data_IF_679378021054
#
_entry.id   IF_679378021054
#
_cell.length_a   1.000
_cell.length_b   1.000
_cell.length_c   1.000
_cell.angle_alpha   90.00
_cell.angle_beta   90.00
_cell.angle_gamma   90.00
#
_symmetry.space_group_name_H-M   'P 1'
#
loop_
_entity.id
_entity.type
_entity.pdbx_description
1 polymer ?
#
# COMPACT_ATOMS: atom_id res chain seq x y z
N UNK A 1 6.21 0.40 -20.30
CA UNK A 1 4.37 0.07 -20.97
C UNK A 1 4.39 -1.08 -21.25
N UNK A 2 4.53 -1.32 -22.12
CA UNK A 2 4.21 -2.94 -22.92
C UNK A 2 5.42 -3.73 -22.38
N UNK A 3 6.83 -3.54 -22.24
CA UNK A 3 7.61 -4.27 -21.88
C UNK A 3 7.71 -4.31 -19.52
N UNK A 4 6.48 -3.52 -19.27
CA UNK A 4 6.31 -3.61 -17.91
C UNK A 4 5.11 -4.34 -18.08
N UNK A 5 4.07 -4.95 -18.71
CA UNK A 5 3.17 -5.11 -18.79
C UNK A 5 3.63 -6.72 -19.39
N UNK A 6 4.61 -7.24 -19.72
CA UNK A 6 5.11 -8.01 -20.36
C UNK A 6 5.62 -8.82 -19.33
N UNK A 7 6.65 -7.94 -17.97
CA UNK A 7 7.27 -8.40 -17.35
C UNK A 7 6.25 -9.20 -16.09
N UNK A 8 5.31 -8.39 -15.84
CA UNK A 8 4.12 -8.72 -14.90
C UNK A 8 3.71 -10.54 -15.16
N UNK A 9 3.29 -10.29 -17.02
CA UNK A 9 2.68 -11.41 -17.56
C UNK A 9 3.59 -12.53 -17.29
N UNK A 10 4.76 -12.22 -17.46
CA UNK A 10 5.92 -13.34 -17.47
C UNK A 10 6.56 -13.40 -15.69
N UNK A 11 5.64 -12.72 -14.71
CA UNK A 11 6.07 -13.01 -13.10
C UNK A 11 4.58 -13.72 -13.44
N UNK A 12 3.30 -13.89 -13.64
CA UNK A 12 2.26 -13.86 -13.22
C UNK A 12 2.93 -15.69 -14.18
N UNK A 13 3.11 -15.85 -15.11
CA UNK A 13 3.29 -17.46 -15.65
C UNK A 13 4.12 -18.06 -15.11
N UNK A 14 5.83 -17.51 -14.44
CA UNK A 14 6.46 -18.33 -13.43
C UNK A 14 5.65 -18.93 -12.37
N UNK A 15 4.77 -17.90 -11.82
CA UNK A 15 4.39 -18.57 -10.52
C UNK A 15 3.68 -19.39 -10.83
N UNK A 16 2.52 -19.24 -12.01
CA UNK A 16 1.71 -20.68 -12.03
C UNK A 16 2.52 -21.99 -12.43
N UNK A 17 3.65 -21.70 -12.69
CA UNK A 17 4.52 -22.83 -12.93
C UNK A 17 5.12 -23.64 -12.00
N UNK A 18 5.63 -22.51 -11.25
CA UNK A 18 5.94 -23.03 -9.79
C UNK A 18 4.79 -23.32 -8.86
N UNK A 19 3.82 -22.97 -9.33
CA UNK A 19 3.28 -23.27 -7.74
C UNK A 19 2.41 -25.44 -8.85
N UNK A 20 2.23 -25.32 -10.18
CA UNK A 20 1.93 -26.38 -10.54
C UNK A 20 3.05 -27.36 -10.54
N UNK A 21 4.41 -27.04 -9.95
CA UNK A 21 5.65 -27.71 -10.19
C UNK A 21 5.72 -28.60 -8.51
N UNK A 22 5.42 -27.54 -7.32
CA UNK A 22 5.26 -27.76 -5.91
C UNK A 22 4.18 -28.46 -5.23
N UNK A 23 3.03 -27.79 -6.12
CA UNK A 23 1.21 -28.29 -5.16
C UNK A 23 1.22 -29.92 -5.20
N UNK A 24 2.04 -30.68 -6.07
CA UNK A 24 2.27 -32.04 -6.20
C UNK A 24 3.31 -32.73 -5.09
N UNK A 25 4.20 -31.98 -4.89
CA UNK A 25 5.13 -32.48 -3.80
C UNK A 25 4.87 -32.25 -2.30
N UNK A 26 4.04 -31.33 -1.81
CA UNK A 26 3.61 -31.22 -0.62
C UNK A 26 4.57 -30.77 0.29
N UNK A 27 5.52 -30.70 0.06
CA UNK A 27 6.74 -30.63 0.64
C UNK A 27 6.96 -28.84 0.87
N UNK A 28 6.66 -28.14 -0.37
CA UNK A 28 7.07 -26.81 -0.74
C UNK A 28 5.81 -25.91 -0.30
N UNK A 29 5.58 -26.11 0.53
CA UNK A 29 4.35 -25.33 0.98
C UNK A 29 4.65 -23.44 1.31
N UNK A 30 6.09 -23.50 1.26
CA UNK A 30 6.64 -22.18 1.09
C UNK A 30 6.94 -21.88 0.52
N UNK A 31 7.15 -22.43 -0.56
CA UNK A 31 7.74 -22.22 -1.91
C UNK A 31 6.54 -21.67 -2.62
N UNK A 32 5.53 -22.72 -2.35
CA UNK A 32 3.54 -22.23 -3.13
C UNK A 32 2.99 -20.84 -2.74
N UNK A 33 3.55 -20.65 -1.33
CA UNK A 33 3.22 -19.63 -0.91
C UNK A 33 3.74 -18.03 -1.07
N UNK A 34 5.43 -18.25 -1.68
CA UNK A 34 5.91 -16.81 -2.03
C UNK A 34 5.75 -16.92 -3.78
N UNK A 35 5.42 -18.04 -4.10
CA UNK A 35 4.78 -17.67 -5.54
C UNK A 35 3.16 -17.59 -5.84
N UNK A 36 2.59 -17.70 -5.10
CA UNK A 36 1.08 -16.77 -4.72
C UNK A 36 1.35 -15.31 -4.71
N UNK A 37 2.37 -14.83 -3.75
CA UNK A 37 2.22 -13.55 -3.21
C UNK A 37 2.92 -12.99 -4.83
N UNK A 38 4.00 -13.42 -5.60
CA UNK A 38 4.58 -13.52 -6.89
C UNK A 38 3.58 -12.88 -7.71
N UNK A 39 2.11 -13.77 -8.19
CA UNK A 39 1.19 -14.53 -9.04
C UNK A 39 0.51 -12.85 -8.64
N UNK A 40 0.40 -12.77 -6.62
CA UNK A 40 -0.88 -11.47 -6.98
C UNK A 40 0.09 -9.96 -7.15
N UNK A 41 1.28 -9.89 -7.15
CA UNK A 41 2.34 -8.78 -7.19
C UNK A 41 2.10 -8.64 -9.10
N UNK A 42 2.15 -9.52 -9.58
CA UNK A 42 2.34 -9.53 -10.83
C UNK A 42 1.26 -8.85 -11.94
N UNK A 43 -0.27 -10.07 -11.31
CA UNK A 43 -1.36 -9.09 -11.79
C UNK A 43 -1.80 -8.22 -11.09
N UNK A 44 -1.35 -7.57 -10.07
CA UNK A 44 -1.47 -6.01 -9.67
C UNK A 44 -0.58 -5.47 -10.96
N UNK A 45 0.90 -5.21 -10.90
CA UNK A 45 1.68 -4.33 -12.09
C UNK A 45 0.62 -4.80 -13.45
N UNK A 46 -0.06 -5.60 -13.66
CA UNK A 46 -0.62 -5.84 -15.35
C UNK A 46 -1.59 -5.11 -15.25
N UNK A 47 -2.47 -5.06 -14.20
CA UNK A 47 -3.72 -3.66 -13.68
C UNK A 47 -3.41 -2.75 -13.88
N UNK A 48 -1.96 -2.01 -13.32
CA UNK A 48 -1.70 -0.98 -13.24
C UNK A 48 -1.41 -0.22 -14.27
N UNK A 49 -1.05 -1.47 -15.21
CA UNK A 49 -0.34 -0.82 -16.35
C UNK A 49 -1.58 -0.39 -17.59
N UNK A 50 -2.09 -1.40 -17.45
CA UNK A 50 -3.54 -1.72 -18.24
C UNK A 50 -4.36 -0.36 -18.14
N UNK A 51 -4.57 0.12 -16.73
CA UNK A 51 -5.03 1.43 -16.45
C UNK A 51 -4.32 2.14 -15.71
N UNK A 52 -3.20 3.09 -16.70
CA UNK A 52 -2.84 3.87 -16.05
C UNK A 52 -3.38 5.43 -16.11
N UNK A 53 -4.29 5.17 -15.88
CA UNK A 53 -5.76 6.56 -16.09
C UNK A 53 -6.12 6.35 -14.36
N UNK A 54 -6.12 5.76 -14.18
CA UNK A 54 -7.06 5.27 -12.45
C UNK A 54 -6.07 5.97 -11.65
N UNK A 55 -4.44 6.28 -11.75
CA UNK A 55 -3.51 6.70 -10.28
C UNK A 55 -3.39 7.76 -10.91
N UNK A 56 -3.58 8.30 -11.55
CA UNK A 56 -3.12 10.03 -12.07
C UNK A 56 -3.90 11.04 -13.08
N UNK A 57 -4.73 11.77 -11.66
CA UNK A 57 -5.03 13.28 -12.01
C UNK A 57 -3.67 13.54 -12.17
N UNK A 58 -2.40 13.48 -12.44
CA UNK A 58 -0.94 13.73 -12.61
C UNK A 58 -0.98 13.66 -14.15
N UNK A 59 -1.86 13.27 -15.50
CA UNK A 59 -1.56 13.14 -16.38
C UNK A 59 -2.83 14.36 -17.48
N UNK A 60 -2.42 15.97 -16.76
CA UNK A 60 -3.49 16.63 -16.56
C UNK A 60 -2.86 17.73 -17.43
N UNK A 61 -1.56 18.19 -17.20
CA UNK A 61 -0.65 19.18 -17.21
C UNK A 61 0.85 19.15 -17.79
N UNK A 62 1.39 18.13 -17.72
CA UNK A 62 2.75 18.29 -17.87
C UNK A 62 3.24 16.85 -19.09
N UNK A 63 4.33 16.83 -19.68
CA UNK A 63 4.87 17.95 -20.68
C UNK A 63 4.86 17.15 -21.92
N UNK A 64 5.07 17.89 -23.39
CA UNK A 64 5.45 17.91 -24.53
C UNK A 64 4.94 16.43 -25.09
N UNK A 65 4.26 16.80 -26.09
CA UNK A 65 3.62 16.40 -27.39
C UNK A 65 5.03 15.38 -28.00
N UNK A 66 4.76 14.12 -28.25
CA UNK A 66 5.92 13.48 -28.85
C UNK A 66 5.61 11.95 -29.42
N UNK A 67 4.98 11.09 -27.91
CA UNK A 67 5.04 9.70 -28.10
C UNK A 67 3.29 9.22 -27.89
N UNK A 68 2.17 9.85 -27.37
CA UNK A 68 1.08 9.33 -27.12
C UNK A 68 -0.32 8.70 -27.68
N UNK A 69 0.16 8.98 -29.30
CA UNK A 69 -0.89 8.66 -30.32
C UNK A 69 -1.19 6.86 -30.12
N UNK A 70 0.20 6.62 -30.23
CA UNK A 70 -0.06 4.87 -30.13
C UNK A 70 -0.54 4.20 -28.96
N UNK A 71 -0.86 4.93 -27.93
CA UNK A 71 -0.70 4.47 -26.29
C UNK A 71 -2.90 3.75 -26.08
N UNK A 72 -3.32 5.24 -27.31
CA UNK A 72 -4.39 5.14 -26.96
C UNK A 72 -5.34 4.78 -27.93
N UNK A 73 -4.46 3.67 -28.97
CA UNK A 73 -4.78 3.14 -30.12
C UNK A 73 -5.78 1.87 -29.77
N UNK A 74 -6.62 1.60 -30.29
CA UNK A 74 -7.85 0.51 -30.12
C UNK A 74 -7.17 -0.89 -30.12
N UNK A 75 -5.95 -1.20 -30.48
CA UNK A 75 -4.64 -2.17 -30.34
C UNK A 75 -4.14 -2.03 -29.26
N UNK A 76 -3.59 -1.14 -28.57
CA UNK A 76 -3.16 -1.12 -27.86
C UNK A 76 -3.92 -1.20 -26.10
N UNK A 77 -5.01 -0.91 -26.27
CA UNK A 77 -6.35 -1.00 -25.07
C UNK A 77 -6.86 -1.99 -25.01
N UNK A 78 -6.61 -2.73 -26.38
CA UNK A 78 -7.52 -4.53 -26.60
C UNK A 78 -6.26 -4.87 -26.42
N UNK A 79 -4.71 -5.18 -26.02
CA UNK A 79 -3.72 -5.59 -25.73
C UNK A 79 -3.95 -5.61 -24.37
N UNK A 80 -3.78 -4.49 -23.96
CA UNK A 80 -3.90 -4.24 -22.61
C UNK A 80 -5.17 -5.05 -21.82
N UNK A 81 -6.11 -4.61 -21.95
CA UNK A 81 -7.51 -5.33 -21.45
C UNK A 81 -7.12 -7.06 -21.55
N UNK A 82 -6.39 -7.68 -22.52
CA UNK A 82 -6.33 -9.29 -23.08
C UNK A 82 -5.31 -9.43 -21.76
N UNK A 83 -4.38 -8.78 -21.68
CA UNK A 83 -3.21 -9.20 -20.91
C UNK A 83 -3.66 -9.01 -19.24
N UNK A 84 -4.46 -8.10 -19.12
CA UNK A 84 -5.22 -8.45 -17.49
C UNK A 84 -6.12 -9.10 -17.75
N UNK A 85 -7.09 -9.90 -18.34
CA UNK A 85 -8.06 -10.89 -18.65
C UNK A 85 -7.32 -12.43 -18.36
N UNK A 86 -5.95 -12.23 -19.25
CA UNK A 86 -5.25 -13.68 -19.01
C UNK A 86 -4.73 -13.58 -17.31
N UNK A 87 -3.75 -12.54 -17.56
CA UNK A 87 -3.77 -12.79 -15.80
C UNK A 87 -5.19 -13.21 -14.73
N UNK A 88 -5.57 -12.74 -14.81
CA UNK A 88 -7.20 -12.92 -14.59
C UNK A 88 -7.52 -14.53 -14.25
N UNK A 89 -7.30 -15.01 -16.06
CA UNK A 89 -7.23 -16.64 -16.05
C UNK A 89 -6.33 -17.53 -14.97
N UNK A 90 -5.20 -16.93 -15.62
CA UNK A 90 -4.29 -17.90 -14.60
C UNK A 90 -4.14 -17.95 -13.42
N UNK A 91 -4.77 -16.61 -12.40
CA UNK A 91 -4.92 -16.62 -10.94
C UNK A 91 -6.38 -17.67 -10.80
N UNK A 92 -7.55 -17.72 -11.36
CA UNK A 92 -8.71 -18.94 -11.25
C UNK A 92 -8.27 -19.99 -11.67
N UNK A 93 -6.99 -20.50 -12.60
CA UNK A 93 -6.08 -21.71 -12.50
C UNK A 93 -5.59 -22.33 -11.33
N UNK A 94 -5.07 -21.04 -10.87
CA UNK A 94 -3.93 -21.26 -9.45
C UNK A 94 -5.30 -21.79 -8.23
N UNK A 95 -6.19 -21.21 -8.25
CA UNK A 95 -7.41 -21.35 -7.23
C UNK A 95 -8.14 -22.62 -7.19
N UNK A 96 -8.26 -22.93 -8.92
CA UNK A 96 -8.57 -24.16 -8.92
C UNK A 96 -7.64 -25.20 -8.74
N UNK A 97 -6.61 -25.35 -8.86
CA UNK A 97 -5.07 -26.21 -8.60
C UNK A 97 -5.03 -26.20 -7.00
N UNK A 98 -5.12 -25.14 -5.92
CA UNK A 98 -5.35 -25.08 -4.90
C UNK A 98 -6.44 -25.37 -4.09
N UNK A 99 -7.87 -25.66 -4.78
CA UNK A 99 -8.94 -26.41 -3.85
C UNK A 99 -8.83 -27.43 -4.68
N UNK A 100 -8.61 -28.05 -5.32
CA UNK A 100 -8.45 -29.25 -5.80
C UNK A 100 -7.57 -30.24 -4.70
N UNK A 101 -6.47 -29.65 -4.29
CA UNK A 101 -5.73 -30.07 -3.87
C UNK A 101 -5.93 -30.05 -2.33
N UNK A 102 -6.23 -29.20 -1.70
CA UNK A 102 -6.50 -28.82 -0.61
C UNK A 102 -7.54 -28.58 0.41
N UNK A 103 -8.72 -28.20 -0.63
CA UNK A 103 -10.09 -28.24 0.06
C UNK A 103 -10.82 -26.94 -0.79
N UNK A 104 -12.28 -27.61 -1.13
CA UNK A 104 -12.62 -26.64 -1.99
C UNK A 104 -13.02 -24.90 -2.05
N UNK A 105 -12.57 -24.94 -0.71
CA UNK A 105 -12.85 -23.45 0.21
C UNK A 105 -11.60 -22.82 1.18
N UNK A 106 -10.15 -23.88 0.52
CA UNK A 106 -9.01 -23.64 0.91
C UNK A 106 -8.51 -21.82 0.26
N UNK A 107 -8.42 -21.78 -1.26
CA UNK A 107 -8.33 -20.17 -1.51
C UNK A 107 -9.22 -19.10 -0.77
N UNK A 108 -9.95 -19.11 -0.60
CA UNK A 108 -11.16 -18.56 -0.43
C UNK A 108 -10.82 -17.80 1.46
N UNK A 109 -10.61 -19.36 2.19
CA UNK A 109 -10.32 -18.90 3.79
C UNK A 109 -8.56 -18.49 3.62
N UNK A 110 -7.57 -18.34 2.86
CA UNK A 110 -6.32 -17.95 2.69
C UNK A 110 -6.81 -16.10 2.71
N UNK A 111 -7.67 -15.88 1.63
CA UNK A 111 -8.34 -14.46 1.42
C UNK A 111 -9.08 -14.10 2.24
N UNK A 112 -9.82 -14.94 2.93
CA UNK A 112 -10.29 -13.99 4.27
C UNK A 112 -9.63 -13.76 5.18
N UNK A 113 -8.54 -14.89 5.57
CA UNK A 113 -7.65 -14.97 6.91
C UNK A 113 -6.31 -13.55 6.37
N UNK A 114 -6.72 -13.24 5.25
CA UNK A 114 -5.22 -11.76 4.60
C UNK A 114 -6.44 -10.25 4.89
N UNK A 115 -7.27 -10.66 4.47
CA UNK A 115 -7.81 -9.48 4.95
C UNK A 115 -8.17 -9.19 6.47
N UNK A 116 -8.55 -10.17 6.95
CA UNK A 116 -8.62 -10.13 8.84
C UNK A 116 -7.57 -9.29 9.24
N UNK A 117 -6.59 -10.07 8.72
CA UNK A 117 -4.92 -9.48 9.40
C UNK A 117 -4.57 -8.25 8.67
N UNK A 118 -5.30 -8.15 7.65
CA UNK A 118 -5.29 -6.23 6.93
C UNK A 118 -5.41 -5.89 7.80
N UNK A 119 -6.93 -5.87 8.56
CA UNK A 119 -7.80 -4.79 8.83
C UNK A 119 -7.45 -5.06 10.21
N UNK A 120 -6.85 -6.22 11.16
CA UNK A 120 -6.00 -5.48 12.72
C UNK A 120 -5.19 -5.11 12.42
N UNK A 121 -3.81 -5.16 11.62
CA UNK A 121 -3.00 -3.95 11.60
C UNK A 121 -3.29 -2.72 11.12
N UNK A 122 -4.22 -2.53 10.37
CA UNK A 122 -5.23 -1.21 9.93
C UNK A 122 -5.08 -0.43 11.51
N UNK A 123 -6.30 -1.42 12.23
CA UNK A 123 -6.47 -0.57 13.32
C UNK A 123 -5.57 -0.60 14.20
N UNK A 124 -4.30 -1.48 14.70
CA UNK A 124 -3.26 -1.43 15.84
C UNK A 124 -2.38 0.01 15.04
N UNK A 125 -2.52 0.27 14.35
CA UNK A 125 -1.73 1.41 12.72
C UNK A 125 -2.46 2.90 13.27
N UNK A 126 -3.56 2.44 13.31
CA UNK A 126 -4.86 3.95 14.17
C UNK A 126 -4.92 4.09 15.35
N UNK A 127 -4.75 2.96 16.40
CA UNK A 127 -4.60 3.17 17.49
C UNK A 127 -3.23 3.71 18.10
N UNK A 128 -2.82 3.29 17.59
CA UNK A 128 -0.89 3.71 17.92
C UNK A 128 -0.62 4.91 17.21
N UNK A 129 -1.06 5.47 16.27
CA UNK A 129 -1.68 6.88 15.55
C UNK A 129 -2.17 7.67 16.68
N UNK A 130 -3.56 7.50 17.34
CA UNK A 130 -4.05 8.23 18.03
C UNK A 130 -3.15 8.59 19.62
N UNK A 131 -2.73 7.33 20.00
CA UNK A 131 -1.81 7.49 21.33
C UNK A 131 -0.41 8.38 20.84
N UNK A 132 0.11 8.84 19.88
CA UNK A 132 0.95 9.14 19.67
C UNK A 132 0.50 10.57 19.73
N UNK A 133 -0.59 11.18 18.46
CA UNK A 133 -0.85 12.61 18.91
C UNK A 133 -1.07 12.81 20.02
N UNK A 134 -2.37 12.20 20.91
CA UNK A 134 -2.48 12.88 22.28
C UNK A 134 -1.11 12.92 23.54
N UNK A 135 -0.28 11.97 23.23
CA UNK A 135 0.86 12.36 23.75
C UNK A 135 1.64 13.56 23.50
N UNK A 136 1.63 13.51 21.80
CA UNK A 136 1.93 15.04 21.16
C UNK A 136 0.96 16.25 21.58
N UNK A 137 -0.41 16.04 21.80
CA UNK A 137 -1.33 17.05 22.50
C UNK A 137 -0.86 17.41 23.89
N UNK A 138 -0.70 15.97 25.12
CA UNK A 138 -0.21 16.22 26.46
C UNK A 138 1.12 17.39 26.67
N UNK A 139 2.03 16.97 25.53
CA UNK A 139 3.01 17.86 25.72
C UNK A 139 3.21 18.94 25.12
N UNK A 140 2.16 19.51 23.98
CA UNK A 140 1.90 21.02 23.92
C UNK A 140 1.79 21.75 25.18
N UNK A 141 0.76 21.22 25.79
CA UNK A 141 -0.46 21.57 26.66
C UNK A 141 0.98 21.97 27.82
N UNK A 142 1.60 20.86 28.42
CA UNK A 142 2.65 21.34 29.21
C UNK A 142 3.19 22.43 28.98
N UNK A 143 3.81 22.43 27.55
CA UNK A 143 4.85 23.37 27.26
C UNK A 143 4.33 24.83 27.19
N UNK A 144 3.31 24.67 26.80
CA UNK A 144 2.42 26.13 27.04
C UNK A 144 2.36 26.92 28.47
N UNK A 145 1.62 25.43 29.34
CA UNK A 145 1.40 25.86 30.59
C UNK A 145 2.53 26.48 31.53
N UNK A 146 3.94 25.66 31.09
CA UNK A 146 5.43 25.81 31.74
C UNK A 146 5.90 27.79 31.18
N UNK A 147 5.36 27.93 29.37
CA UNK A 147 6.14 29.15 28.81
C UNK A 147 5.07 30.06 29.83
N UNK A 148 3.96 29.82 30.56
CA UNK A 148 2.81 30.55 30.81
C UNK A 148 3.77 31.18 32.13
N UNK A 149 3.87 30.45 33.11
CA UNK A 149 4.22 30.40 34.53
C UNK A 149 5.75 30.96 34.38
N UNK A 150 6.76 30.74 33.35
CA UNK A 150 8.27 31.71 32.89
C UNK A 150 7.48 33.31 32.76
N UNK A 151 6.76 33.57 31.99
CA UNK A 151 6.11 34.94 31.26
C UNK A 151 5.77 35.58 32.53
N UNK A 152 5.22 34.94 33.38
CA UNK A 152 4.38 35.70 34.12
C UNK A 152 5.57 35.62 35.35
N UNK A 153 6.32 34.99 35.82
CA UNK A 153 7.40 34.89 36.96
C UNK A 153 8.23 36.21 36.16
N UNK A 154 9.16 35.96 35.08
CA UNK A 154 9.30 37.16 34.57
C UNK A 154 8.79 38.41 34.93
N UNK A 155 7.62 38.50 34.25
CA UNK A 155 7.02 40.02 34.41
C UNK A 155 6.66 40.50 36.54
N UNK A 156 6.62 39.46 37.19
CA UNK A 156 7.13 39.93 38.28
C UNK A 156 8.07 40.20 38.71
N UNK A 157 9.50 39.66 38.39
CA UNK A 157 10.55 40.01 38.88
C UNK A 157 10.82 41.40 38.33
N UNK A 158 9.99 41.86 36.93
CA UNK A 158 10.67 42.92 35.92
C UNK A 158 9.90 44.24 37.11
N UNK A 159 8.61 43.68 37.44
CA UNK A 159 7.96 44.83 38.32
C UNK A 159 8.47 45.43 39.70
N UNK A 160 9.23 44.20 40.17
CA UNK A 160 9.90 44.47 41.61
C UNK A 160 10.75 45.38 41.30
N UNK A 161 11.45 44.81 40.40
CA UNK A 161 12.58 45.76 40.03
C UNK A 161 12.90 47.25 39.64
N UNK A 162 11.69 47.52 39.08
CA UNK A 162 11.21 48.53 38.64
C UNK A 162 10.83 49.28 39.83
N UNK A 163 9.92 48.65 40.83
CA UNK A 163 9.48 49.41 41.84
C UNK A 163 10.92 49.80 43.11
N UNK A 164 12.19 49.08 42.63
CA UNK A 164 13.33 49.15 43.82
C UNK A 164 14.15 50.25 42.99
N UNK A 165 14.08 50.31 41.93
CA UNK A 165 14.54 51.39 41.10
C UNK A 165 14.18 52.83 41.02
N UNK A 166 12.92 52.62 41.38
CA UNK A 166 11.70 54.40 41.00
C UNK A 166 11.97 54.73 42.97
N UNK A 167 12.43 53.73 44.09
CA UNK A 167 12.47 54.18 44.82
C UNK A 167 13.24 54.82 46.19
N UNK A 168 15.03 54.71 44.51
CA UNK A 168 16.20 54.92 44.76
C UNK A 168 16.50 56.41 44.56
#
# INVERSE_FOLDING_TARGET
>A
MVAEILAGLALVNSAVKGIKSAIGTAKDVSQIANQIDDLFKGKEEVKQQAHPIIGKWNSLLNKTLGSTADKFSIGAIAKETIEEKLAEEQMLKVKRLINIRFGASTWDTILEERRKRIIEHEKQLEEEQEEKDEFRRKIYKALEWVLGILVLAGSLLALVVYINWVKK
#
